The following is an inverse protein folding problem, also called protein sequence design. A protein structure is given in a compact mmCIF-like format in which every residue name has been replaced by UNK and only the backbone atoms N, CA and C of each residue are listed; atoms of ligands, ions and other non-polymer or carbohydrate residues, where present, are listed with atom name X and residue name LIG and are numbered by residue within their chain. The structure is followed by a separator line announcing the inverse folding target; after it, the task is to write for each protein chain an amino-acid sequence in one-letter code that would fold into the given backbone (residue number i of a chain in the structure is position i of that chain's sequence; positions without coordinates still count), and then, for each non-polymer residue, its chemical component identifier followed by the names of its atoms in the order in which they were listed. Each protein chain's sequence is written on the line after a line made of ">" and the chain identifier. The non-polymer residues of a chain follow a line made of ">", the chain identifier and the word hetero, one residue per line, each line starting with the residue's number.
data_IF_368773874824
#
_entry.id   IF_368773874824
#
_cell.length_a   1.000
_cell.length_b   1.000
_cell.length_c   1.000
_cell.angle_alpha   90.00
_cell.angle_beta   90.00
_cell.angle_gamma   90.00
#
_symmetry.space_group_name_H-M   'P 1'
#
loop_
_entity.id
_entity.type
_entity.pdbx_description
1 polymer ?
#
# COMPACT_ATOMS: atom_id res chain seq x y z
N UNK A 1 -21.93 3.35 -7.73
CA UNK A 1 -20.32 3.84 -8.56
C UNK A 1 -19.96 5.06 -8.06
N UNK A 2 -19.09 5.58 -7.55
CA UNK A 2 -19.26 6.97 -7.36
C UNK A 2 -17.63 7.37 -6.73
N UNK A 3 -16.59 7.02 -7.72
CA UNK A 3 -15.13 7.33 -7.54
C UNK A 3 -14.70 6.45 -9.13
N UNK A 4 -14.59 7.48 -10.18
CA UNK A 4 -13.71 6.89 -11.24
C UNK A 4 -12.51 7.09 -10.52
N UNK A 5 -11.95 8.61 -10.34
CA UNK A 5 -10.96 8.63 -8.94
C UNK A 5 -10.41 7.49 -8.48
N UNK A 6 -10.91 6.86 -7.64
CA UNK A 6 -10.41 5.71 -7.00
C UNK A 6 -10.11 4.50 -7.88
N UNK A 7 -10.72 4.49 -9.10
CA UNK A 7 -10.67 3.04 -10.69
C UNK A 7 -9.04 3.98 -11.02
N UNK A 8 -9.08 5.52 -11.20
CA UNK A 8 -7.96 5.56 -11.60
C UNK A 8 -6.63 5.63 -10.54
N UNK A 9 -6.68 5.58 -9.74
CA UNK A 9 -5.74 5.67 -8.55
C UNK A 9 -5.55 3.98 -8.08
N UNK A 10 -6.22 3.41 -8.67
CA UNK A 10 -5.75 1.93 -8.45
C UNK A 10 -4.97 1.29 -9.34
N UNK A 11 -5.63 1.67 -10.59
CA UNK A 11 -4.79 1.64 -12.21
C UNK A 11 -3.41 2.26 -11.79
N UNK A 12 -3.05 3.67 -11.47
CA UNK A 12 -2.07 4.18 -11.30
C UNK A 12 -1.16 3.30 -10.14
N UNK A 13 -1.79 3.00 -9.12
CA UNK A 13 -0.89 2.22 -8.12
C UNK A 13 -0.60 0.87 -8.63
N UNK A 14 -1.47 -0.02 -9.33
CA UNK A 14 -0.82 -1.53 -10.03
C UNK A 14 0.17 -0.86 -10.99
N UNK A 15 0.47 -0.17 -11.74
CA UNK A 15 1.19 0.15 -12.77
C UNK A 15 2.55 0.76 -12.26
N UNK A 16 2.58 1.75 -11.16
CA UNK A 16 3.69 2.26 -10.47
C UNK A 16 4.16 0.96 -9.66
N UNK A 17 3.91 0.36 -9.00
CA UNK A 17 4.44 -0.60 -8.21
C UNK A 17 4.91 -1.47 -9.06
N UNK A 18 3.96 -2.05 -9.81
CA UNK A 18 4.95 -3.14 -11.02
C UNK A 18 5.82 -2.20 -11.74
N UNK A 19 5.74 -1.22 -12.06
CA UNK A 19 6.98 -0.78 -12.92
C UNK A 19 8.34 -0.45 -11.81
N UNK A 20 7.86 -0.57 -10.47
CA UNK A 20 9.22 -0.10 -9.53
C UNK A 20 9.66 -1.81 -9.35
N UNK A 21 9.23 -2.94 -9.08
CA UNK A 21 9.61 -4.11 -9.29
C UNK A 21 10.37 -4.59 -10.12
N UNK A 22 9.75 -4.28 -11.75
CA UNK A 22 10.44 -4.54 -12.77
C UNK A 22 11.27 -3.84 -13.48
N UNK A 23 11.61 -2.51 -12.80
CA UNK A 23 12.71 -1.51 -13.34
C UNK A 23 13.54 -2.07 -12.69
N UNK A 24 13.77 -2.37 -11.25
CA UNK A 24 14.55 -2.41 -10.54
C UNK A 24 15.62 -3.55 -10.28
N UNK A 25 17.20 -2.89 -11.27
CA UNK A 25 18.03 -3.94 -10.90
C UNK A 25 18.08 -5.07 -10.38
N UNK A 26 18.22 -4.12 -8.79
CA UNK A 26 18.31 -5.14 -7.66
C UNK A 26 17.30 -6.34 -7.55
N UNK A 27 16.08 -6.39 -8.65
CA UNK A 27 15.11 -7.54 -7.94
C UNK A 27 15.74 -8.68 -8.86
N UNK A 28 16.36 -8.11 -10.37
CA UNK A 28 16.75 -8.93 -11.33
C UNK A 28 18.52 -9.60 -10.91
N UNK A 29 18.75 -9.22 -10.24
CA UNK A 29 20.15 -9.82 -9.48
C UNK A 29 19.86 -10.71 -8.87
N UNK A 30 19.02 -10.65 -7.93
CA UNK A 30 17.71 -11.45 -6.66
C UNK A 30 17.55 -12.86 -7.24
N UNK A 31 16.56 -12.55 -8.59
CA UNK A 31 16.19 -13.74 -9.46
C UNK A 31 17.20 -14.39 -9.82
N UNK A 32 18.30 -13.72 -10.50
CA UNK A 32 19.55 -14.35 -11.08
C UNK A 32 19.79 -15.77 -9.98
N UNK A 33 20.25 -14.90 -9.03
CA UNK A 33 21.17 -15.93 -7.63
C UNK A 33 20.57 -16.87 -7.23
N UNK A 34 18.90 -16.53 -7.03
CA UNK A 34 18.36 -17.59 -6.43
C UNK A 34 18.16 -19.06 -7.05
N UNK A 35 17.95 -20.29 -6.37
CA UNK A 35 17.26 -21.60 -6.94
C UNK A 35 16.16 -21.27 -7.16
N UNK A 36 15.46 -22.04 -8.74
CA UNK A 36 14.64 -21.91 -8.96
C UNK A 36 13.56 -22.55 -8.10
N UNK A 37 13.63 -23.60 -7.88
CA UNK A 37 13.02 -24.89 -6.88
C UNK A 37 12.46 -23.79 -5.17
N UNK A 38 13.42 -22.56 -5.01
CA UNK A 38 13.15 -22.14 -3.90
C UNK A 38 12.28 -20.71 -3.82
N UNK A 39 13.01 -20.05 -5.17
CA UNK A 39 12.18 -18.98 -5.26
C UNK A 39 10.96 -18.53 -5.64
N UNK A 40 9.97 -19.58 -6.13
CA UNK A 40 7.99 -19.77 -6.03
C UNK A 40 8.01 -19.33 -4.50
N UNK A 41 7.75 -20.40 -3.54
CA UNK A 41 7.44 -20.02 -2.04
C UNK A 41 8.18 -18.93 -1.89
N UNK A 42 9.34 -18.48 -2.02
CA UNK A 42 10.07 -17.53 -1.48
C UNK A 42 9.46 -16.06 -1.82
N UNK A 43 8.44 -15.93 -2.81
CA UNK A 43 7.91 -14.92 -3.27
C UNK A 43 6.20 -14.48 -2.90
N UNK A 44 5.96 -15.99 -3.25
CA UNK A 44 4.76 -16.02 -2.25
C UNK A 44 4.71 -15.15 -0.91
N UNK A 45 5.61 -16.03 0.02
CA UNK A 45 6.21 -15.46 1.49
C UNK A 45 6.03 -14.02 1.63
N UNK A 46 7.04 -13.80 0.90
CA UNK A 46 7.43 -12.52 0.32
C UNK A 46 6.30 -11.51 0.24
N UNK A 47 5.49 -11.68 -0.67
CA UNK A 47 3.91 -11.30 -1.30
C UNK A 47 3.22 -10.58 -0.03
N UNK A 48 3.02 -12.05 0.73
CA UNK A 48 2.07 -12.11 2.04
C UNK A 48 2.78 -10.97 2.90
N UNK A 49 3.95 -11.33 2.82
CA UNK A 49 4.57 -10.89 4.29
C UNK A 49 4.61 -8.67 3.93
N UNK A 50 4.70 -8.48 2.86
CA UNK A 50 4.66 -7.54 1.93
C UNK A 50 3.26 -6.12 2.42
N UNK A 51 1.97 -7.44 2.54
CA UNK A 51 0.90 -6.90 2.81
C UNK A 51 0.59 -6.26 4.39
N UNK A 52 1.49 -6.78 5.57
CA UNK A 52 1.58 -6.43 7.01
C UNK A 52 1.54 -4.94 6.87
N UNK A 53 2.45 -4.19 6.34
CA UNK A 53 3.17 -3.20 6.36
C UNK A 53 2.09 -1.78 5.87
N UNK A 54 1.83 -1.95 4.46
CA UNK A 54 0.80 -1.03 4.73
C UNK A 54 -0.44 -0.94 4.86
N UNK A 55 -0.63 -2.10 5.25
CA UNK A 55 -2.16 -2.49 6.15
C UNK A 55 -2.02 -1.70 7.65
N UNK A 56 -1.31 -1.96 8.14
CA UNK A 56 -0.86 -2.02 9.05
C UNK A 56 -0.83 -0.25 9.57
N UNK A 57 0.11 0.22 8.84
CA UNK A 57 0.58 1.66 8.73
C UNK A 57 -0.52 2.08 8.39
N UNK A 58 -1.87 2.10 6.97
CA UNK A 58 -3.27 3.27 6.64
C UNK A 58 -3.94 2.65 7.86
N UNK A 59 -4.12 1.44 8.52
CA UNK A 59 -5.36 1.16 9.48
C UNK A 59 -4.99 2.14 10.94
N UNK A 60 -3.59 2.04 11.17
CA UNK A 60 -3.46 2.64 12.32
C UNK A 60 -3.21 4.42 12.05
N UNK A 61 -2.95 4.63 10.82
CA UNK A 61 -3.16 6.23 10.97
C UNK A 61 -4.94 6.71 10.43
N UNK A 62 -5.35 5.82 10.27
CA UNK A 62 -7.31 6.04 9.64
C UNK A 62 -7.88 5.97 11.12
N UNK A 63 -7.09 4.88 12.42
CA UNK A 63 -8.03 4.82 13.51
C UNK A 63 -7.69 6.09 14.40
N UNK A 64 -6.23 6.46 14.34
CA UNK A 64 -5.35 8.28 14.36
C UNK A 64 -6.49 9.04 14.04
N UNK A 65 -6.63 9.25 12.63
CA UNK A 65 -7.31 10.55 11.96
C UNK A 65 -8.78 10.69 12.95
N UNK A 66 -9.47 9.41 12.74
CA UNK A 66 -10.98 9.58 13.71
C UNK A 66 -10.88 10.28 15.25
N UNK A 67 -9.40 9.12 15.93
CA UNK A 67 -9.59 9.78 17.24
C UNK A 67 -9.20 10.97 17.47
N UNK A 68 -8.35 11.85 16.49
CA UNK A 68 -7.87 13.12 16.57
C UNK A 68 -8.93 14.21 15.95
N UNK A 69 -10.15 13.70 15.19
CA UNK A 69 -10.91 14.59 14.63
C UNK A 69 -11.78 15.73 15.37
N UNK A 70 -11.66 15.34 17.10
CA UNK A 70 -12.57 16.61 17.77
C UNK A 70 -11.11 17.25 18.38
N UNK A 71 -10.09 17.22 18.00
CA UNK A 71 -8.90 18.04 18.54
C UNK A 71 -9.42 19.27 17.69
N UNK A 72 -9.06 20.11 18.43
CA UNK A 72 -8.98 21.97 17.77
C UNK A 72 -7.85 21.90 17.17
N UNK A 73 -6.48 20.94 17.20
CA UNK A 73 -5.18 20.85 16.15
C UNK A 73 -5.31 20.24 14.98
N UNK A 74 -6.57 19.58 14.81
CA UNK A 74 -6.65 18.71 13.49
C UNK A 74 -7.33 19.50 12.24
N UNK A 75 -6.87 19.60 11.45
CA UNK A 75 -6.87 20.09 9.97
C UNK A 75 -8.32 20.59 9.62
N UNK A 76 -9.42 19.66 9.41
CA UNK A 76 -10.98 19.80 9.28
C UNK A 76 -11.81 20.42 10.30
N UNK A 77 -11.23 20.38 11.38
CA UNK A 77 -12.26 21.09 12.46
C UNK A 77 -12.50 22.53 12.13
N UNK A 78 -13.67 22.34 13.04
CA UNK A 78 -14.19 21.52 13.40
C UNK A 78 -15.73 20.62 12.77
N UNK A 79 -15.38 20.84 11.39
CA UNK A 79 -16.06 19.69 10.23
C UNK A 79 -15.61 18.25 10.49
N UNK A 80 -16.60 17.56 10.86
CA UNK A 80 -16.54 15.85 10.50
C UNK A 80 -15.84 15.47 9.53
N UNK A 81 -15.28 14.25 9.62
CA UNK A 81 -14.87 13.56 8.20
C UNK A 81 -15.79 13.25 7.68
N UNK A 82 -16.29 13.37 6.22
CA UNK A 82 -16.91 13.08 5.57
C UNK A 82 -17.48 11.16 5.86
N UNK A 83 -18.66 10.68 6.30
CA UNK A 83 -18.66 9.72 6.78
C UNK A 83 -18.81 9.14 4.96
N UNK A 84 -17.63 8.16 4.43
CA UNK A 84 -17.39 6.99 3.53
C UNK A 84 -18.83 6.65 2.98
#
# INVERSE_FOLDING_TARGET
>A
MRSPEGAMFFIINIIGNFGTVFLDNGYYNKAIAASPVSALPGYILGGISWFAVPFLAATTMGLAAVALENSPSFPSYPHRLPVA
#
